data_IF_658762194159
#
_entry.id   IF_658762194159
#
_cell.length_a   1.000
_cell.length_b   1.000
_cell.length_c   1.000
_cell.angle_alpha   90.00
_cell.angle_beta   90.00
_cell.angle_gamma   90.00
#
_symmetry.space_group_name_H-M   'P 1'
#
loop_
_entity.id
_entity.type
_entity.pdbx_description
1 polymer ?
#
# COMPACT_ATOMS: atom_id res chain seq x y z
N UNK A 1 -11.85 -16.57 -9.51
CA UNK A 1 -11.12 -17.39 -8.68
C UNK A 1 -9.88 -17.93 -8.33
N UNK A 2 -9.59 -18.37 -9.33
CA UNK A 2 -8.65 -19.60 -9.41
C UNK A 2 -6.76 -18.54 -9.64
N UNK A 3 -7.18 -17.84 -9.90
CA UNK A 3 -6.11 -16.79 -9.61
C UNK A 3 -5.69 -16.48 -8.27
N UNK A 4 -6.61 -16.47 -7.03
CA UNK A 4 -6.47 -15.65 -6.24
C UNK A 4 -7.05 -16.48 -5.22
N UNK A 5 -7.55 -17.65 -5.12
CA UNK A 5 -8.17 -18.13 -4.10
C UNK A 5 -7.95 -20.04 -4.47
N UNK A 6 -7.30 -20.72 -3.27
CA UNK A 6 -6.74 -22.51 -3.76
C UNK A 6 -5.36 -22.30 -3.45
N UNK A 7 -4.48 -23.51 -3.77
CA UNK A 7 -2.92 -24.00 -3.50
C UNK A 7 -2.25 -23.44 -4.95
N UNK A 8 -2.92 -23.55 -6.09
CA UNK A 8 -2.85 -23.46 -7.21
C UNK A 8 -2.79 -21.61 -7.70
N UNK A 9 -2.88 -20.84 -6.29
CA UNK A 9 -3.40 -19.26 -6.86
C UNK A 9 -2.32 -18.48 -7.32
N UNK A 10 -2.22 -17.49 -7.70
CA UNK A 10 -0.77 -16.43 -7.76
C UNK A 10 -0.53 -15.97 -6.63
N UNK A 11 -1.56 -15.66 -5.68
CA UNK A 11 -1.23 -15.55 -4.69
C UNK A 11 -0.61 -16.43 -3.40
N UNK A 12 -0.89 -17.70 -4.06
CA UNK A 12 -0.76 -18.80 -2.91
C UNK A 12 1.17 -18.59 -3.35
N UNK A 13 1.21 -19.20 -4.70
CA UNK A 13 2.73 -19.12 -5.40
C UNK A 13 3.67 -18.02 -4.74
N UNK A 14 3.14 -16.33 -4.60
CA UNK A 14 3.63 -15.36 -4.22
C UNK A 14 4.08 -15.55 -2.74
N UNK A 15 3.39 -16.30 -2.23
CA UNK A 15 3.55 -16.34 -0.63
C UNK A 15 4.52 -17.47 -0.47
N UNK A 16 4.63 -18.59 -1.18
CA UNK A 16 5.62 -19.67 -1.18
C UNK A 16 6.73 -19.51 -1.68
N UNK A 17 7.04 -18.82 -2.51
CA UNK A 17 7.90 -18.78 -3.93
C UNK A 17 9.11 -17.51 -2.82
N UNK A 18 8.77 -16.51 -1.52
CA UNK A 18 8.94 -16.18 -0.88
C UNK A 18 10.66 -15.74 -0.51
N UNK A 19 10.53 -17.96 0.14
CA UNK A 19 11.67 -18.30 0.44
C UNK A 19 12.66 -18.83 -0.90
N UNK A 20 12.38 -18.10 -2.21
CA UNK A 20 13.38 -18.85 -2.99
C UNK A 20 13.94 -17.40 -3.92
N UNK A 21 15.24 -17.30 -3.91
CA UNK A 21 16.51 -15.99 -4.24
C UNK A 21 16.38 -16.03 -5.73
N UNK A 22 15.93 -15.09 -6.25
CA UNK A 22 16.06 -14.35 -6.95
C UNK A 22 14.24 -14.24 -7.79
N UNK A 23 12.97 -14.61 -6.84
CA UNK A 23 12.23 -14.72 -7.21
C UNK A 23 11.13 -13.13 -7.01
N UNK A 24 12.32 -12.03 -6.53
CA UNK A 24 11.50 -11.26 -6.03
C UNK A 24 11.41 -10.27 -7.30
N UNK A 25 12.15 -10.19 -8.27
CA UNK A 25 11.47 -9.94 -9.68
C UNK A 25 10.12 -10.47 -10.24
N UNK A 26 10.32 -11.62 -10.10
CA UNK A 26 9.06 -11.88 -11.24
C UNK A 26 7.47 -12.10 -9.86
N UNK A 27 7.70 -11.96 -8.31
CA UNK A 27 6.90 -11.41 -7.53
C UNK A 27 6.13 -9.90 -8.00
N UNK A 28 7.19 -9.50 -7.58
CA UNK A 28 7.08 -7.39 -8.25
C UNK A 28 5.95 -8.06 -9.45
N UNK A 29 6.47 -8.64 -10.58
CA UNK A 29 5.67 -8.29 -12.26
C UNK A 29 4.52 -9.01 -11.33
N UNK A 30 3.94 -10.15 -10.97
CA UNK A 30 2.71 -10.32 -10.66
C UNK A 30 2.07 -9.40 -9.83
N UNK A 31 2.44 -9.03 -8.72
CA UNK A 31 1.50 -7.74 -8.06
C UNK A 31 1.36 -7.17 -9.12
N UNK A 32 2.54 -6.38 -9.82
CA UNK A 32 1.72 -5.23 -11.05
C UNK A 32 0.60 -5.92 -12.47
N UNK A 33 0.70 -7.20 -12.51
CA UNK A 33 -0.03 -7.68 -13.64
C UNK A 33 -1.38 -8.02 -12.61
N UNK A 34 -1.47 -8.40 -11.09
CA UNK A 34 -2.72 -8.23 -10.54
C UNK A 34 -2.96 -6.76 -10.09
N UNK A 35 -2.38 -5.92 -10.02
CA UNK A 35 -2.92 -4.22 -10.37
C UNK A 35 -3.68 -3.67 -11.48
N UNK A 36 -3.09 -4.12 -12.37
CA UNK A 36 -3.82 -4.01 -13.69
C UNK A 36 -4.76 -4.54 -14.00
N UNK A 37 -5.09 -5.86 -13.77
CA UNK A 37 -6.14 -6.75 -13.57
C UNK A 37 -7.44 -6.31 -12.65
N UNK A 38 -6.86 -5.89 -11.70
CA UNK A 38 -7.72 -5.61 -10.56
C UNK A 38 -8.35 -4.14 -11.31
N UNK A 39 -7.98 -3.05 -11.91
CA UNK A 39 -8.13 -2.03 -11.99
C UNK A 39 -9.01 -1.98 -13.02
N UNK A 40 -8.95 -2.80 -14.01
CA UNK A 40 -9.43 -3.23 -15.85
C UNK A 40 -10.63 -3.68 -14.93
N UNK A 41 -10.89 -5.17 -13.88
CA UNK A 41 -12.36 -5.97 -13.95
C UNK A 41 -12.61 -5.97 -12.74
N UNK A 42 -12.57 -4.65 -11.92
CA UNK A 42 -12.63 -4.38 -10.48
C UNK A 42 -14.26 -5.34 -9.73
N UNK A 43 -15.42 -4.54 -11.22
CA UNK A 43 -16.80 -4.64 -11.25
C UNK A 43 -16.96 -5.93 -11.12
N UNK A 44 -16.04 -7.31 -11.66
CA UNK A 44 -16.35 -8.20 -11.65
C UNK A 44 -15.35 -9.11 -10.60
N UNK A 45 -14.81 -9.11 -9.81
CA UNK A 45 -14.05 -9.24 -8.90
C UNK A 45 -14.80 -9.00 -7.08
N UNK A 46 -15.39 -7.79 -6.99
CA UNK A 46 -16.21 -7.75 -5.64
C UNK A 46 -15.96 -9.06 -4.63
N UNK A 47 -16.30 -9.87 -4.91
CA UNK A 47 -16.36 -11.25 -3.89
C UNK A 47 -14.83 -11.45 -4.05
N UNK A 48 -14.24 -11.02 -4.44
CA UNK A 48 -12.48 -11.63 -3.92
C UNK A 48 -11.79 -10.15 -3.54
N UNK A 49 -12.56 -9.14 -3.43
CA UNK A 49 -11.76 -8.18 -3.05
C UNK A 49 -11.36 -8.15 -1.90
N UNK A 50 -11.98 -8.80 -0.71
CA UNK A 50 -10.71 -9.09 0.83
C UNK A 50 -9.89 -10.04 0.70
N UNK A 51 -9.44 -10.78 -0.28
CA UNK A 51 -8.42 -12.24 -0.39
C UNK A 51 -7.48 -11.29 -1.49
N UNK A 52 -7.57 -10.59 -2.21
CA UNK A 52 -6.82 -9.69 -3.44
C UNK A 52 -6.06 -8.66 -2.07
N UNK A 53 -6.75 -7.51 -1.32
CA UNK A 53 -6.53 -6.77 -0.87
C UNK A 53 -5.60 -7.55 0.83
N UNK A 54 -6.26 -8.88 1.09
CA UNK A 54 -5.27 -9.16 2.32
C UNK A 54 -3.97 -9.84 1.53
N UNK A 55 -4.27 -10.42 0.61
CA UNK A 55 -2.89 -10.54 -0.56
C UNK A 55 -1.69 -9.40 -0.53
N UNK A 56 -2.20 -8.51 -0.93
CA UNK A 56 -1.65 -7.08 -1.33
C UNK A 56 -0.86 -6.76 0.17
N UNK A 57 -1.10 -6.75 1.64
CA UNK A 57 -1.11 -6.01 2.79
C UNK A 57 -0.17 -7.15 3.01
N UNK A 58 0.27 -8.56 3.67
CA UNK A 58 0.97 -9.67 3.28
C UNK A 58 1.87 -9.20 2.11
N UNK A 59 1.94 -9.41 1.51
CA UNK A 59 2.73 -8.92 0.60
C UNK A 59 3.32 -7.41 0.90
N UNK A 60 3.27 -6.66 1.19
CA UNK A 60 3.76 -5.28 1.57
C UNK A 60 4.58 -5.51 2.98
N UNK A 61 4.28 -6.46 3.65
CA UNK A 61 4.66 -6.47 5.13
C UNK A 61 6.20 -7.63 4.91
N UNK A 62 5.69 -8.51 4.37
CA UNK A 62 6.89 -9.32 4.07
C UNK A 62 7.91 -9.03 2.82
N UNK A 63 7.52 -8.62 1.98
CA UNK A 63 8.51 -8.16 0.92
C UNK A 63 9.56 -7.98 1.45
N UNK A 64 11.08 -8.09 1.37
CA UNK A 64 12.30 -7.60 1.21
C UNK A 64 12.64 -6.25 0.64
N UNK A 65 12.57 -6.23 -0.55
CA UNK A 65 12.78 -5.07 -1.75
C UNK A 65 11.85 -4.29 -1.62
N UNK A 66 12.32 -3.17 -1.86
CA UNK A 66 11.54 -1.81 -1.41
C UNK A 66 10.71 -1.94 -3.09
N UNK A 67 11.26 -2.29 -4.34
CA UNK A 67 10.32 -1.97 -5.32
C UNK A 67 9.06 -3.02 -5.20
N UNK A 68 9.36 -4.23 -4.65
CA UNK A 68 7.98 -5.07 -4.43
C UNK A 68 7.14 -4.75 -3.71
N UNK A 69 7.46 -4.39 -2.69
CA UNK A 69 6.57 -3.25 -1.83
C UNK A 69 6.10 -1.95 -1.72
N UNK A 70 6.63 -1.91 -3.01
CA UNK A 70 5.59 -0.52 -3.70
C UNK A 70 4.93 -0.33 -4.49
N UNK A 71 5.15 -2.20 -5.22
CA UNK A 71 3.88 -2.46 -6.02
C UNK A 71 2.81 -3.13 -5.21
N UNK A 72 3.21 -3.92 -4.27
CA UNK A 72 2.13 -4.56 -3.04
C UNK A 72 1.20 -3.05 -2.66
N UNK A 73 2.17 -1.57 -1.96
CA UNK A 73 0.99 -0.84 -1.90
C UNK A 73 -0.11 -0.33 -2.87
N UNK A 74 0.94 -0.32 -4.49
CA UNK A 74 -0.22 -0.13 -4.98
C UNK A 74 -1.30 -1.15 -5.14
N UNK A 75 -1.42 -1.99 -5.27
CA UNK A 75 -2.37 -3.07 -5.05
C UNK A 75 -3.41 -2.72 -3.88
N UNK A 76 -2.72 -2.35 -2.96
CA UNK A 76 -3.68 -1.86 -1.81
C UNK A 76 -4.28 -0.94 -2.00
N UNK A 77 -3.60 0.14 -2.76
CA UNK A 77 -4.46 1.17 -3.71
C UNK A 77 -5.08 1.43 -4.66
N UNK A 78 -5.35 0.60 -5.36
CA UNK A 78 -6.32 0.08 -6.32
C UNK A 78 -7.36 -0.66 -5.27
N UNK A 79 -7.21 -1.66 -4.62
CA UNK A 79 -8.33 -2.15 -3.77
C UNK A 79 -9.49 -1.01 -3.35
N UNK A 80 -8.74 0.03 -2.67
CA UNK A 80 -9.01 0.84 -1.47
C UNK A 80 -9.91 1.42 -2.29
N UNK A 81 -9.49 2.01 -3.72
CA UNK A 81 -10.07 2.79 -4.65
C UNK A 81 -11.36 2.21 -5.27
N UNK A 82 -11.20 0.94 -5.35
CA UNK A 82 -11.96 0.07 -5.96
C UNK A 82 -13.56 -0.75 -5.78
N UNK A 83 -13.31 -1.45 -4.08
CA UNK A 83 -13.84 -1.67 -3.37
C UNK A 83 -14.38 -1.74 -1.54
N UNK A 84 -14.29 -0.08 -1.43
CA UNK A 84 -14.37 0.67 -0.31
C UNK A 84 -15.71 0.81 -0.18
N UNK A 85 -16.97 0.47 -1.03
CA UNK A 85 -18.52 0.17 -0.78
C UNK A 85 -18.44 -1.14 0.16
N UNK A 86 -17.89 -2.01 -0.06
CA UNK A 86 -18.34 -3.21 1.13
C UNK A 86 -17.24 -3.10 2.38
N UNK A 87 -18.09 -3.26 3.27
CA UNK A 87 -17.75 -3.21 4.15
C UNK A 87 -16.61 -4.08 5.14
N UNK A 88 -16.48 -5.45 4.78
CA UNK A 88 -15.36 -6.60 5.57
C UNK A 88 -14.51 -6.10 4.22
N UNK A 89 -13.95 -5.15 3.23
CA UNK A 89 -13.09 -4.65 2.68
C UNK A 89 -12.45 -3.54 3.23
N UNK A 90 -13.04 -2.99 3.60
CA UNK A 90 -13.07 -1.37 4.68
C UNK A 90 -12.22 -1.63 5.87
N UNK A 91 -12.98 -2.92 6.70
CA UNK A 91 -11.97 -3.43 7.72
C UNK A 91 -10.66 -3.63 7.59
N UNK A 92 -10.55 -4.65 6.50
CA UNK A 92 -8.99 -4.88 5.83
C UNK A 92 -8.22 -3.97 5.67
N UNK A 93 -8.81 -2.62 4.75
CA UNK A 93 -8.41 -1.82 4.49
C UNK A 93 -7.51 -0.56 5.29
N UNK A 94 -8.36 -0.59 6.77
CA UNK A 94 -7.47 -0.10 7.99
C UNK A 94 -6.75 -0.62 8.61
N UNK A 95 -6.54 -1.84 8.27
CA UNK A 95 -5.41 -2.56 8.78
C UNK A 95 -4.48 -2.47 7.67
N UNK A 96 -4.54 -1.92 6.95
CA UNK A 96 -3.30 -2.02 5.71
C UNK A 96 -3.32 -0.45 5.78
N UNK A 97 -3.64 0.63 6.20
CA UNK A 97 -3.47 1.75 6.64
C UNK A 97 -2.27 1.72 7.75
N UNK A 98 -3.01 1.06 9.03
CA UNK A 98 -1.56 1.09 10.07
C UNK A 98 -0.71 0.33 9.56
N UNK A 99 -0.42 -0.47 8.84
CA UNK A 99 0.59 -0.91 8.54
C UNK A 99 1.57 -0.27 7.94
N UNK A 100 1.01 0.26 6.97
CA UNK A 100 1.75 1.37 5.84
C UNK A 100 2.46 2.54 7.12
N UNK A 101 1.41 3.24 7.69
CA UNK A 101 1.76 4.23 8.66
C UNK A 101 2.89 3.55 9.71
N UNK A 102 2.75 2.27 10.29
CA UNK A 102 3.41 1.90 11.11
C UNK A 102 5.40 1.02 10.68
N UNK A 103 5.45 0.91 9.34
CA UNK A 103 6.44 0.56 8.26
C UNK A 103 6.97 2.07 7.81
N UNK A 104 6.15 3.60 7.92
CA UNK A 104 7.15 4.54 7.24
C UNK A 104 7.72 5.32 8.56
N UNK A 105 6.97 5.44 9.83
CA UNK A 105 7.74 5.20 11.17
C UNK A 105 8.85 4.69 11.35
N UNK A 106 9.41 3.43 10.90
CA UNK A 106 10.08 2.58 11.11
C UNK A 106 11.43 2.60 9.85
N UNK A 107 10.72 3.40 9.15
CA UNK A 107 12.13 3.84 8.02
C UNK A 107 12.19 5.30 7.50
N UNK A 108 11.53 5.73 8.71
CA UNK A 108 11.72 7.54 8.58
C UNK A 108 12.85 8.23 8.62
N UNK A 109 13.57 8.85 8.06
CA UNK A 109 15.15 9.35 8.09
C UNK A 109 15.81 8.67 7.03
N UNK A 110 15.34 7.47 6.69
CA UNK A 110 16.22 6.27 6.03
C UNK A 110 16.28 6.71 4.06
N UNK A 111 17.86 7.27 3.55
CA UNK A 111 17.67 7.99 2.63
C UNK A 111 17.77 6.87 1.88
N UNK A 112 18.47 5.90 2.04
CA UNK A 112 18.15 4.88 0.68
C UNK A 112 16.66 4.54 0.50
N UNK A 113 16.05 4.52 1.55
CA UNK A 113 14.35 4.51 1.73
C UNK A 113 13.77 5.56 0.30
N UNK A 114 14.14 6.69 0.17
CA UNK A 114 13.56 7.67 -0.03
C UNK A 114 12.16 7.44 -0.76
N UNK A 115 12.18 6.73 -1.94
CA UNK A 115 11.12 6.40 -2.49
C UNK A 115 9.86 5.09 -1.98
N UNK A 116 9.99 4.74 -1.10
CA UNK A 116 9.16 3.88 -0.89
C UNK A 116 8.32 5.03 0.20
N UNK A 117 9.14 5.91 1.24
CA UNK A 117 9.09 6.72 1.89
C UNK A 117 7.64 7.80 1.23
N UNK A 118 8.06 8.45 -0.03
CA UNK A 118 6.72 8.71 -0.91
C UNK A 118 5.88 7.86 -0.79
N UNK A 119 6.11 6.66 -1.82
CA UNK A 119 5.05 5.84 -1.97
C UNK A 119 3.85 5.82 -1.27
N UNK A 120 4.57 5.23 -0.03
CA UNK A 120 3.34 5.02 1.78
C UNK A 120 2.87 6.72 1.78
N UNK A 121 3.51 7.60 2.08
CA UNK A 121 2.88 8.76 2.90
C UNK A 121 1.83 9.64 1.65
N UNK A 122 2.27 9.36 -0.02
CA UNK A 122 0.61 8.98 -1.18
C UNK A 122 -0.11 8.07 -0.06
N UNK A 123 0.05 7.00 -0.61
CA UNK A 123 -1.03 6.26 -0.13
C UNK A 123 -1.59 6.61 1.23
N UNK A 124 -1.21 6.85 2.13
CA UNK A 124 -1.45 7.45 3.52
C UNK A 124 -2.93 8.81 3.61
N UNK A 125 -2.11 9.58 2.54
CA UNK A 125 -3.33 10.84 1.79
C UNK A 125 -4.34 10.10 1.18
N UNK A 126 -4.42 9.49 0.16
CA UNK A 126 -5.23 8.94 -1.06
C UNK A 126 -5.80 8.04 -0.01
N UNK A 127 -6.04 7.33 1.28
CA UNK A 127 -6.79 6.23 1.72
C UNK A 127 -7.94 6.81 2.02
N UNK A 128 -7.59 8.29 2.59
CA UNK A 128 -8.96 9.25 3.26
C UNK A 128 -9.98 10.00 2.04
N UNK A 129 -9.81 9.58 0.96
CA UNK A 129 -10.13 10.01 -0.47
C UNK A 129 -11.16 8.77 -0.86
N UNK A 130 -11.04 7.34 -0.59
CA UNK A 130 -11.76 6.81 -0.88
C UNK A 130 -13.27 6.48 0.29
N UNK A 131 -12.96 7.19 1.17
CA UNK A 131 -13.90 6.85 2.17
C UNK A 131 -14.70 8.03 3.27
N UNK A 132 -15.66 8.75 2.16
CA UNK A 132 -15.93 10.14 2.52
C UNK A 132 -17.15 10.42 4.01
N UNK A 133 -16.95 9.34 5.47
CA UNK A 133 -16.93 10.03 6.19
C UNK A 133 -15.91 10.05 6.90
N UNK A 134 -15.53 11.39 6.96
CA UNK A 134 -14.81 12.50 7.61
C UNK A 134 -14.77 12.03 8.98
N UNK A 135 -16.42 11.87 9.74
CA UNK A 135 -16.43 12.25 11.12
C UNK A 135 -15.71 11.09 11.85
N UNK A 136 -16.24 9.70 10.81
CA UNK A 136 -15.80 8.79 12.01
C UNK A 136 -13.89 8.22 12.23
N UNK A 137 -13.20 9.16 11.06
CA UNK A 137 -11.93 9.10 10.91
C UNK A 137 -11.08 9.99 11.24
N UNK A 138 -11.47 11.35 11.70
CA UNK A 138 -10.81 12.47 12.05
C UNK A 138 -9.86 12.39 12.24
N UNK A 139 -9.02 11.56 13.71
CA UNK A 139 -7.96 11.13 14.55
C UNK A 139 -7.04 10.49 13.51
N UNK A 140 -7.35 9.90 12.44
CA UNK A 140 -6.71 8.90 11.57
C UNK A 140 -5.99 10.31 10.37
N UNK A 141 -6.71 11.09 10.22
CA UNK A 141 -6.80 12.43 8.85
C UNK A 141 -5.39 13.21 9.60
N UNK A 142 -5.85 13.19 10.84
CA UNK A 142 -4.72 14.34 11.72
C UNK A 142 -3.92 13.45 11.88
N UNK A 143 -3.66 12.25 12.42
CA UNK A 143 -2.47 11.47 12.41
C UNK A 143 -1.51 11.91 10.97
N UNK A 144 -2.20 11.59 10.02
CA UNK A 144 -1.47 11.63 8.53
C UNK A 144 -1.02 12.88 8.25
N UNK A 145 -1.75 14.30 8.70
CA UNK A 145 -1.11 15.76 8.71
C UNK A 145 -0.25 15.81 9.61
N UNK A 146 -0.42 14.85 10.65
CA UNK A 146 1.12 15.72 11.99
C UNK A 146 2.58 14.73 11.07
N UNK A 147 2.12 13.48 10.69
CA UNK A 147 3.29 12.80 9.86
C UNK A 147 3.79 13.65 8.95
N UNK A 148 3.17 14.11 7.66
CA UNK A 148 3.44 15.19 6.53
C UNK A 148 4.23 16.46 7.31
N UNK A 149 3.50 17.42 8.27
CA UNK A 149 4.22 18.25 8.88
C UNK A 149 5.80 17.88 9.68
N UNK A 150 5.48 16.92 10.11
CA UNK A 150 6.87 16.14 10.79
C UNK A 150 8.08 16.45 9.81
N UNK A 151 7.66 15.40 8.56
CA UNK A 151 8.22 15.42 7.44
C UNK A 151 8.97 16.40 6.69
N UNK A 152 8.25 17.55 6.80
CA UNK A 152 8.97 18.51 5.76
C UNK A 152 9.41 19.21 7.02
N UNK A 153 9.21 20.12 8.27
CA UNK A 153 10.29 20.27 9.20
C UNK A 153 11.49 19.46 9.54
N UNK A 154 11.71 17.90 9.61
CA UNK A 154 13.00 17.41 8.92
C UNK A 154 13.93 17.96 7.83
N UNK A 155 12.67 17.56 6.89
CA UNK A 155 13.75 17.90 5.49
C UNK A 155 14.09 19.67 5.89
N UNK A 156 13.59 20.77 6.32
CA UNK A 156 14.13 22.20 6.08
C UNK A 156 15.13 22.10 7.14
N UNK A 157 14.48 21.42 8.60
CA UNK A 157 15.81 21.24 9.53
C UNK A 157 17.50 21.18 8.71
N UNK A 158 17.07 19.83 8.06
CA UNK A 158 18.23 19.12 7.05
C UNK A 158 18.63 19.90 5.92
N UNK A 159 18.12 21.21 5.60
CA UNK A 159 18.14 21.74 4.60
C UNK A 159 18.27 21.16 3.08
N UNK A 160 17.24 19.83 2.93
CA UNK A 160 17.51 19.19 2.38
C UNK A 160 16.21 18.71 1.98
N UNK A 161 15.72 18.70 0.10
CA UNK A 161 14.08 18.30 0.24
C UNK A 161 14.49 16.99 -0.46
N UNK A 162 13.96 15.93 0.23
CA UNK A 162 13.46 15.00 -0.88
C UNK A 162 12.51 14.85 -1.99
N UNK A 163 13.25 14.72 -3.19
CA UNK A 163 11.76 15.23 -4.35
C UNK A 163 10.80 13.92 -4.20
N UNK A 164 11.30 12.38 -3.85
CA UNK A 164 9.80 11.19 -3.64
C UNK A 164 8.61 11.86 -2.92
N UNK A 165 9.56 11.94 -1.65
CA UNK A 165 9.05 12.58 -0.54
C UNK A 165 7.95 13.31 -0.29
N UNK A 166 8.48 14.36 -1.14
CA UNK A 166 7.63 15.59 -1.03
C UNK A 166 6.93 15.54 -2.33
N UNK A 167 6.84 14.76 -2.59
CA UNK A 167 5.87 14.30 -4.14
C UNK A 167 4.55 13.85 -3.47
N UNK A 168 5.11 12.60 -2.47
CA UNK A 168 4.35 11.72 -1.95
C UNK A 168 3.54 12.07 -0.84
N UNK A 169 4.04 13.82 -0.37
CA UNK A 169 2.77 14.13 0.38
C UNK A 169 1.89 14.98 0.23
N UNK A 170 2.46 15.65 -1.00
CA UNK A 170 2.08 16.49 -1.97
C UNK A 170 0.43 15.62 -2.62
N UNK A 171 0.95 14.78 -3.53
CA UNK A 171 -0.15 13.66 -4.07
C UNK A 171 -0.80 13.14 -3.12
N UNK A 172 -0.87 12.73 -1.53
CA UNK A 172 -1.72 12.24 -0.57
C UNK A 172 -2.53 13.00 0.18
#
# INVERSE_FOLDING_TARGET
>A
EKLFVGDDSLASFCSEARALDGVSKLRDSILRFISSFVGTYHASLGEHAVTILTFAIRSFQQEDLDTTRASSLRLMEICSENFMSATDVKKIAFQGFDIARDRYVQISGKQDMKKLRGDILRYLGHFFAFDLRIDDHRDLIVSVFHIYVATIKDQQQRKEVEAPVASGILDG
#
